data_IF_181035270775
#
_entry.id   IF_181035270775
#
_cell.length_a   1.000
_cell.length_b   1.000
_cell.length_c   1.000
_cell.angle_alpha   90.00
_cell.angle_beta   90.00
_cell.angle_gamma   90.00
#
_symmetry.space_group_name_H-M   'P 1'
#
loop_
_entity.id
_entity.type
_entity.pdbx_description
1 polymer ?
#
# COMPACT_ATOMS: atom_id res chain seq x y z
N UNK A 1 11.49 20.81 -11.05
CA UNK A 1 12.05 19.67 -12.16
C UNK A 1 12.67 18.39 -11.51
N UNK A 2 12.33 17.28 -11.63
CA UNK A 2 13.24 15.93 -11.59
C UNK A 2 13.80 15.56 -12.85
N UNK A 3 15.20 14.85 -12.51
CA UNK A 3 15.89 14.43 -13.66
C UNK A 3 16.88 13.62 -13.51
N UNK A 4 16.41 11.91 -13.80
CA UNK A 4 17.90 11.38 -13.89
C UNK A 4 19.26 11.90 -14.70
N UNK A 5 20.08 11.39 -13.83
CA UNK A 5 21.69 12.16 -14.47
C UNK A 5 22.29 10.98 -13.99
N UNK A 6 22.55 9.92 -14.77
CA UNK A 6 23.47 8.79 -14.35
C UNK A 6 22.79 7.75 -13.20
N UNK A 7 23.67 7.85 -12.08
CA UNK A 7 23.37 7.03 -10.67
C UNK A 7 22.30 8.09 -9.58
N UNK A 8 22.05 8.95 -10.35
CA UNK A 8 21.74 10.42 -9.24
C UNK A 8 20.34 11.05 -10.09
N UNK A 9 19.53 11.21 -9.13
CA UNK A 9 18.35 11.65 -9.24
C UNK A 9 18.29 13.10 -9.03
N UNK A 10 18.17 14.25 -9.72
CA UNK A 10 18.24 15.70 -9.84
C UNK A 10 16.79 16.58 -9.79
N UNK A 11 16.63 16.92 -7.90
CA UNK A 11 15.63 17.65 -7.36
C UNK A 11 16.05 19.02 -7.51
N UNK A 12 15.16 20.11 -8.60
CA UNK A 12 15.34 21.53 -8.26
C UNK A 12 13.89 21.93 -8.07
N UNK A 13 13.93 23.07 -7.34
CA UNK A 13 12.63 23.79 -6.53
C UNK A 13 13.14 25.19 -6.18
N UNK A 14 12.54 25.89 -7.26
CA UNK A 14 13.34 27.18 -7.27
C UNK A 14 14.78 27.45 -7.03
N UNK A 15 15.45 27.87 -5.83
CA UNK A 15 16.92 27.68 -5.67
C UNK A 15 17.25 26.31 -5.19
N UNK A 16 16.40 25.62 -4.51
CA UNK A 16 16.99 24.75 -3.69
C UNK A 16 17.16 23.49 -5.21
N UNK A 17 18.89 23.00 -4.74
CA UNK A 17 19.13 21.30 -6.07
C UNK A 17 19.35 20.56 -4.54
N UNK A 18 18.91 19.50 -5.10
CA UNK A 18 19.01 18.17 -4.29
C UNK A 18 19.65 16.99 -5.36
N UNK A 19 20.68 15.94 -4.97
CA UNK A 19 20.97 14.96 -5.55
C UNK A 19 21.23 13.50 -4.64
N UNK A 20 20.23 13.06 -5.30
CA UNK A 20 19.99 11.81 -4.52
C UNK A 20 20.22 10.16 -5.40
N UNK A 21 21.55 9.71 -4.60
CA UNK A 21 21.53 8.50 -5.11
C UNK A 21 20.73 7.01 -5.33
N UNK A 22 20.76 6.48 -6.53
CA UNK A 22 19.80 5.89 -7.51
C UNK A 22 19.98 4.68 -7.15
N UNK A 23 19.21 3.62 -7.65
CA UNK A 23 19.42 2.10 -8.05
C UNK A 23 18.58 1.99 -9.17
N UNK A 24 19.16 1.46 -9.88
CA UNK A 24 18.58 0.91 -11.26
C UNK A 24 17.52 0.49 -10.93
N UNK A 25 15.95 0.78 -11.97
CA UNK A 25 14.83 0.28 -11.52
C UNK A 25 14.60 -1.42 -11.75
N UNK A 26 15.15 -2.31 -12.57
CA UNK A 26 15.37 -3.65 -12.45
C UNK A 26 15.10 -3.95 -11.09
N UNK A 27 16.10 -3.22 -10.34
CA UNK A 27 16.77 -4.38 -8.91
C UNK A 27 15.42 -3.82 -7.98
N UNK A 28 14.54 -3.12 -8.43
CA UNK A 28 13.16 -3.19 -7.37
C UNK A 28 12.13 -4.42 -7.44
N UNK A 29 12.09 -5.37 -6.52
CA UNK A 29 10.93 -6.29 -6.43
C UNK A 29 10.07 -6.03 -6.80
N UNK A 30 9.41 -6.98 -7.93
CA UNK A 30 8.15 -6.57 -8.48
C UNK A 30 7.32 -8.06 -7.61
N UNK A 31 5.87 -7.32 -7.33
CA UNK A 31 4.92 -8.59 -7.63
C UNK A 31 4.84 -9.09 -8.31
N UNK A 32 4.33 -10.64 -8.27
CA UNK A 32 4.19 -11.46 -9.19
C UNK A 32 2.49 -11.06 -9.75
N UNK A 33 2.37 -11.59 -11.62
CA UNK A 33 1.09 -11.07 -11.71
C UNK A 33 -0.15 -11.98 -10.98
N UNK A 34 -0.92 -11.63 -10.31
CA UNK A 34 -2.23 -12.61 -10.04
C UNK A 34 -3.68 -11.97 -10.75
N UNK A 35 -4.40 -13.20 -10.61
CA UNK A 35 -5.09 -12.84 -10.97
C UNK A 35 -6.80 -12.64 -9.92
N UNK A 36 -7.37 -12.17 -10.51
CA UNK A 36 -8.51 -11.28 -9.11
C UNK A 36 -9.65 -12.33 -9.13
N UNK A 37 -9.94 -12.52 -7.64
CA UNK A 37 -11.26 -13.73 -7.82
C UNK A 37 -12.61 -12.83 -7.92
N UNK A 38 -12.28 -11.90 -6.98
CA UNK A 38 -13.19 -10.98 -6.65
C UNK A 38 -13.28 -9.41 -7.05
N UNK A 39 -13.49 -8.40 -7.45
CA UNK A 39 -13.47 -7.34 -7.40
C UNK A 39 -14.75 -6.58 -7.23
N UNK A 40 -14.89 -5.74 -5.88
CA UNK A 40 -16.03 -4.37 -5.60
C UNK A 40 -15.92 -3.07 -5.60
N UNK A 41 -16.62 -2.26 -5.78
CA UNK A 41 -16.34 -0.85 -5.82
C UNK A 41 -17.51 -0.15 -5.12
N UNK A 42 -16.30 0.46 -3.26
CA UNK A 42 -17.57 0.69 -2.68
C UNK A 42 -16.78 2.49 -2.52
N UNK A 43 -17.50 3.18 -1.64
CA UNK A 43 -17.46 4.89 -1.20
C UNK A 43 -15.96 4.55 -0.44
N UNK A 44 -14.73 5.86 -0.33
CA UNK A 44 -13.98 5.30 0.51
C UNK A 44 -14.33 5.73 1.93
N UNK A 45 -14.96 6.20 2.25
CA UNK A 45 -15.79 6.36 3.90
C UNK A 45 -16.16 5.37 4.23
N UNK A 46 -16.64 4.00 3.18
CA UNK A 46 -17.53 3.29 3.63
C UNK A 46 -15.60 2.01 4.41
N UNK A 47 -14.85 2.27 3.53
CA UNK A 47 -13.88 1.24 3.69
C UNK A 47 -13.10 2.00 4.83
N UNK A 48 -13.01 3.27 5.20
CA UNK A 48 -12.54 4.02 6.41
C UNK A 48 -13.33 3.49 7.44
N UNK A 49 -14.49 3.38 7.94
CA UNK A 49 -15.36 3.24 8.25
C UNK A 49 -15.18 1.73 9.63
N UNK A 50 -14.98 0.58 8.16
CA UNK A 50 -15.25 -0.58 8.03
C UNK A 50 -13.84 -0.81 8.88
N UNK A 51 -12.48 -0.02 8.61
CA UNK A 51 -11.16 -0.64 9.26
C UNK A 51 -11.34 0.80 10.38
N UNK A 52 -11.58 1.13 10.88
CA UNK A 52 -11.46 2.26 12.31
C UNK A 52 -12.34 1.65 13.39
N UNK A 53 -13.63 1.13 12.62
CA UNK A 53 -14.42 0.00 13.63
C UNK A 53 -13.86 -1.37 14.39
N UNK A 54 -12.74 -1.69 13.68
CA UNK A 54 -12.32 -3.16 14.21
C UNK A 54 -11.01 -3.02 14.16
N UNK A 55 -10.07 -2.33 13.79
CA UNK A 55 -8.48 -2.73 13.90
C UNK A 55 -8.11 -2.40 14.99
N UNK A 56 -8.74 -1.83 16.22
CA UNK A 56 -7.21 -1.61 17.42
C UNK A 56 -8.22 -3.32 18.27
N UNK A 57 -8.91 -3.89 17.56
CA UNK A 57 -9.16 -5.22 18.12
C UNK A 57 -8.05 -6.57 17.57
N UNK A 58 -7.15 -5.70 16.58
CA UNK A 58 -6.25 -6.70 15.78
C UNK A 58 -4.94 -6.99 17.28
N UNK A 59 -4.35 -8.18 16.90
CA UNK A 59 -3.40 -8.66 17.78
C UNK A 59 -1.99 -8.15 17.57
N UNK A 60 -1.25 -8.15 18.09
CA UNK A 60 -0.05 -7.68 17.90
C UNK A 60 0.99 -8.88 18.68
N UNK A 61 1.78 -8.77 17.58
CA UNK A 61 2.92 -10.08 17.60
C UNK A 61 2.46 -11.17 18.00
N UNK A 62 1.53 -11.36 17.53
CA UNK A 62 0.75 -13.38 18.44
C UNK A 62 1.28 -14.09 17.22
N UNK A 63 1.60 -15.22 17.68
CA UNK A 63 2.26 -16.61 17.13
C UNK A 63 1.50 -16.91 16.25
N UNK A 64 0.16 -16.82 15.90
CA UNK A 64 -0.64 -16.86 15.63
C UNK A 64 -0.90 -15.56 14.60
N UNK A 65 -0.32 -16.01 13.35
CA UNK A 65 0.37 -15.00 12.25
C UNK A 65 -1.36 -14.01 11.96
N UNK A 66 -2.23 -14.85 11.72
CA UNK A 66 -3.40 -14.63 11.05
C UNK A 66 -4.37 -13.76 11.86
N UNK A 67 -4.05 -13.35 13.12
CA UNK A 67 -4.76 -12.47 14.06
C UNK A 67 -3.82 -11.19 14.47
N UNK A 68 -2.76 -11.13 13.95
CA UNK A 68 -2.02 -9.98 13.13
C UNK A 68 -2.60 -9.14 12.33
N UNK A 69 -3.50 -9.44 11.25
CA UNK A 69 -4.54 -8.91 10.32
C UNK A 69 -5.78 -8.78 10.68
N UNK A 70 -6.40 -8.32 9.41
CA UNK A 70 -8.05 -8.06 9.64
C UNK A 70 -8.74 -8.82 8.31
N UNK A 71 -9.64 -9.52 8.85
CA UNK A 71 -10.40 -10.40 7.40
C UNK A 71 -11.28 -9.46 6.94
N UNK A 72 -11.33 -9.74 5.67
CA UNK A 72 -12.29 -8.98 4.97
C UNK A 72 -13.26 -10.04 3.99
N UNK A 73 -14.29 -9.91 4.51
CA UNK A 73 -15.66 -11.09 3.78
C UNK A 73 -16.74 -10.05 3.20
N UNK A 74 -16.56 -10.57 2.06
CA UNK A 74 -17.51 -10.36 1.39
C UNK A 74 -19.02 -11.46 1.25
N UNK A 75 -20.29 -11.17 1.62
CA UNK A 75 -21.07 -11.71 2.07
C UNK A 75 -22.47 -11.12 1.64
N UNK A 76 -23.15 -11.32 0.18
CA UNK A 76 -24.12 -11.35 -1.06
C UNK A 76 -23.48 -9.58 -0.47
N UNK A 77 -24.44 -8.67 -0.60
CA UNK A 77 -24.09 -6.97 -0.86
C UNK A 77 -23.19 -6.25 0.15
N UNK A 78 -23.00 -7.09 0.93
CA UNK A 78 -21.98 -6.48 2.30
C UNK A 78 -20.44 -6.79 2.32
N UNK A 79 -19.35 -6.11 2.73
CA UNK A 79 -18.38 -6.27 2.78
C UNK A 79 -18.30 -5.88 4.70
N UNK A 80 -17.51 -6.77 5.20
CA UNK A 80 -17.21 -7.27 6.69
C UNK A 80 -15.86 -7.15 6.84
N UNK A 81 -15.65 -6.36 8.24
CA UNK A 81 -14.31 -6.93 8.51
C UNK A 81 -14.86 -6.66 10.72
#
# INVERSE_FOLDING_TARGET
AVQLEGDRMLVRSGRSRFSLSTLPAADFPNLDDWQREVEVTLPQATMKRLIEATQFSMAHQDVRYYLNGMLFETEGSELRT
#
